data_IF_570841816215
#
_entry.id   IF_570841816215
#
_cell.length_a   1.000
_cell.length_b   1.000
_cell.length_c   1.000
_cell.angle_alpha   90.00
_cell.angle_beta   90.00
_cell.angle_gamma   90.00
#
_symmetry.space_group_name_H-M   'P 1'
#
loop_
_entity.id
_entity.type
_entity.pdbx_description
1 polymer ?
#
# COMPACT_ATOMS: atom_id res chain seq x y z
N UNK A 1 19.93 -3.47 -4.31
CA UNK A 1 18.66 -3.83 -3.13
C UNK A 1 17.39 -3.84 -4.53
N UNK A 2 16.71 -4.25 -4.68
CA UNK A 2 15.28 -4.80 -5.69
C UNK A 2 14.23 -3.91 -4.93
N UNK A 3 13.50 -2.74 -5.15
CA UNK A 3 12.17 -2.25 -4.65
C UNK A 3 11.32 -2.87 -5.29
N UNK A 4 10.39 -3.81 -4.65
CA UNK A 4 9.01 -4.43 -4.90
C UNK A 4 8.10 -3.19 -6.01
N UNK A 5 7.10 -3.86 -6.62
CA UNK A 5 6.21 -3.09 -7.67
C UNK A 5 5.67 -1.94 -7.02
N UNK A 6 5.16 -2.66 -5.60
CA UNK A 6 4.43 -1.76 -4.85
C UNK A 6 4.92 -0.49 -4.88
N UNK A 7 6.01 -0.75 -3.80
CA UNK A 7 7.45 0.47 -3.96
C UNK A 7 7.10 1.58 -4.91
N UNK A 8 7.68 1.00 -6.09
CA UNK A 8 7.79 1.71 -7.57
C UNK A 8 6.35 2.72 -7.49
N UNK A 9 5.28 2.20 -7.74
CA UNK A 9 4.41 2.14 -7.64
C UNK A 9 3.58 3.58 -6.70
N UNK A 10 3.95 3.36 -5.37
CA UNK A 10 4.25 4.44 -4.34
C UNK A 10 4.39 5.70 -5.01
N UNK A 11 6.01 5.33 -4.93
CA UNK A 11 7.00 6.37 -5.82
C UNK A 11 6.60 7.34 -6.85
N UNK A 12 6.26 6.83 -7.56
CA UNK A 12 5.43 7.22 -9.07
C UNK A 12 4.39 7.79 -8.30
N UNK A 13 3.26 7.42 -8.14
CA UNK A 13 2.11 8.17 -7.46
C UNK A 13 2.81 9.57 -6.44
N UNK A 14 3.41 9.28 -5.41
CA UNK A 14 4.07 10.27 -4.78
C UNK A 14 4.46 11.42 -6.24
N UNK A 15 5.64 10.98 -6.89
CA UNK A 15 5.73 12.17 -8.17
C UNK A 15 4.69 12.96 -8.43
N UNK A 16 3.58 11.90 -8.84
CA UNK A 16 2.62 12.59 -10.18
C UNK A 16 1.56 13.46 -9.33
N UNK A 17 1.30 13.07 -7.70
CA UNK A 17 0.99 14.32 -7.08
C UNK A 17 1.51 14.95 -6.34
N UNK A 18 2.64 15.29 -6.43
CA UNK A 18 3.96 16.27 -5.97
C UNK A 18 3.62 16.10 -4.21
N UNK A 19 3.13 14.79 -3.90
CA UNK A 19 3.56 14.49 -2.41
C UNK A 19 5.32 14.57 -2.03
N UNK A 20 5.81 14.81 -1.03
CA UNK A 20 6.99 14.79 -0.19
C UNK A 20 7.02 13.53 0.16
N UNK A 21 7.18 12.57 -0.63
CA UNK A 21 7.48 11.24 -0.15
C UNK A 21 8.99 10.82 0.09
N UNK A 22 9.51 10.29 1.35
CA UNK A 22 11.44 10.33 1.60
C UNK A 22 11.00 8.73 2.22
N UNK A 23 11.77 8.03 0.91
CA UNK A 23 11.95 6.57 1.68
C UNK A 23 13.02 6.65 2.97
N UNK A 24 12.76 6.25 3.77
CA UNK A 24 13.33 5.96 5.35
C UNK A 24 14.46 4.41 5.27
N UNK A 25 15.78 5.05 5.73
CA UNK A 25 17.02 4.14 5.28
C UNK A 25 16.48 3.14 6.03
N UNK A 26 17.33 1.67 5.68
CA UNK A 26 17.18 0.63 6.64
C UNK A 26 17.73 0.23 7.48
N UNK A 27 16.96 0.27 8.43
CA UNK A 27 18.05 0.17 9.92
C UNK A 27 18.10 -1.59 10.90
N UNK A 28 18.78 -1.61 11.47
CA UNK A 28 18.55 -2.79 12.58
C UNK A 28 17.35 -2.09 13.76
N UNK A 29 17.02 -1.14 13.81
CA UNK A 29 15.41 -0.37 13.91
C UNK A 29 14.14 -0.89 13.29
N UNK A 30 13.09 -0.89 13.94
CA UNK A 30 11.82 -1.20 12.86
C UNK A 30 11.71 0.15 12.54
N UNK A 31 11.56 0.51 11.18
CA UNK A 31 11.33 1.79 10.99
C UNK A 31 10.18 1.24 9.78
N UNK A 32 9.50 2.64 9.30
CA UNK A 32 8.25 2.47 8.28
C UNK A 32 9.37 2.40 6.92
N UNK A 33 8.62 1.80 5.69
CA UNK A 33 9.06 2.15 4.56
C UNK A 33 9.26 3.83 4.04
N UNK A 34 8.36 4.28 4.09
CA UNK A 34 8.71 5.63 4.07
C UNK A 34 8.07 7.11 4.81
N UNK A 35 8.57 7.99 5.21
CA UNK A 35 7.73 9.14 5.64
C UNK A 35 6.95 10.38 3.91
N UNK A 36 6.07 10.61 4.53
CA UNK A 36 5.08 11.50 3.92
C UNK A 36 4.67 12.67 4.26
N UNK A 37 5.62 14.07 4.10
CA UNK A 37 5.07 15.29 4.55
C UNK A 37 3.89 15.73 3.86
N UNK A 38 2.56 15.98 4.97
CA UNK A 38 1.79 17.12 4.87
C UNK A 38 1.62 17.77 5.36
N UNK A 39 1.51 18.98 4.93
CA UNK A 39 2.09 20.39 5.88
C UNK A 39 3.04 20.19 6.73
N UNK A 40 2.23 20.51 7.57
CA UNK A 40 3.03 20.46 9.12
C UNK A 40 3.17 19.16 9.57
N UNK A 41 2.56 18.13 9.45
CA UNK A 41 2.38 16.79 10.05
C UNK A 41 3.58 15.60 8.94
N UNK A 42 4.28 14.94 9.42
CA UNK A 42 4.62 13.29 8.94
C UNK A 42 3.66 12.40 9.19
N UNK A 43 3.57 11.77 8.11
CA UNK A 43 3.19 10.52 8.57
C UNK A 43 4.02 8.81 8.10
N UNK A 44 4.09 8.12 8.69
CA UNK A 44 4.30 7.10 8.82
C UNK A 44 3.97 6.40 7.57
N UNK A 45 4.57 5.59 6.64
CA UNK A 45 3.65 4.72 5.45
C UNK A 45 4.61 3.48 5.42
N UNK A 46 3.73 2.35 5.44
CA UNK A 46 4.75 0.64 5.58
C UNK A 46 3.61 0.31 4.03
N UNK A 47 4.33 -0.02 3.44
CA UNK A 47 3.85 -0.57 2.25
C UNK A 47 4.08 -2.11 2.35
N UNK A 48 2.92 -3.14 1.70
CA UNK A 48 2.42 -4.23 1.76
C UNK A 48 2.10 -4.81 0.78
N UNK A 49 2.30 -5.87 -0.13
CA UNK A 49 2.19 -6.22 -1.18
C UNK A 49 1.19 -7.60 -1.29
N UNK A 50 0.11 -7.75 -1.35
CA UNK A 50 -0.66 -9.14 -1.34
C UNK A 50 -0.12 -9.67 -2.52
N UNK A 51 0.66 -11.11 -2.60
CA UNK A 51 1.40 -11.77 -3.86
C UNK A 51 0.63 -13.28 -3.57
N UNK A 52 -0.03 -13.81 -4.93
CA UNK A 52 -0.23 -15.10 -5.02
C UNK A 52 0.02 -16.04 -6.14
N UNK A 53 0.90 -16.98 -5.93
CA UNK A 53 1.23 -18.26 -6.90
C UNK A 53 0.58 -18.48 -7.78
N UNK A 54 -0.67 -18.92 -6.70
CA UNK A 54 -1.95 -19.17 -7.17
C UNK A 54 -3.27 -18.06 -7.64
N UNK A 55 -3.19 -18.16 -8.59
CA UNK A 55 -4.57 -16.86 -9.58
C UNK A 55 -5.29 -17.70 -8.61
N UNK A 56 -6.00 -16.46 -8.08
CA UNK A 56 -7.55 -16.57 -6.90
C UNK A 56 -8.39 -16.85 -8.03
N UNK A 57 -8.94 -17.89 -7.79
CA UNK A 57 -10.27 -17.99 -8.72
C UNK A 57 -11.54 -17.25 -8.37
N UNK A 58 -12.45 -16.84 -9.04
CA UNK A 58 -13.42 -15.32 -8.66
C UNK A 58 -15.05 -15.97 -8.34
N UNK A 59 -14.99 -17.43 -9.04
CA UNK A 59 -15.98 -17.87 -9.30
C UNK A 59 -16.96 -17.98 -7.89
N UNK A 60 -16.87 -18.37 -7.03
CA UNK A 60 -17.22 -19.06 -5.98
C UNK A 60 -17.85 -18.18 -4.63
N UNK A 61 -17.23 -16.86 -4.65
CA UNK A 61 -17.67 -15.93 -3.61
C UNK A 61 -16.49 -16.30 -2.40
N UNK A 62 -15.74 -17.22 -2.60
CA UNK A 62 -14.45 -17.87 -1.52
C UNK A 62 -13.50 -16.77 -1.82
N UNK A 63 -13.30 -16.05 -2.99
CA UNK A 63 -12.72 -14.60 -3.33
C UNK A 63 -12.60 -13.86 -1.82
N UNK A 64 -13.71 -12.77 -1.23
CA UNK A 64 -13.96 -11.79 -0.71
C UNK A 64 -12.90 -12.91 0.38
N UNK A 65 -13.04 -13.79 1.35
CA UNK A 65 -12.55 -14.60 2.34
C UNK A 65 -10.93 -14.69 2.28
N UNK A 66 -10.77 -14.68 1.02
CA UNK A 66 -9.28 -15.32 0.68
C UNK A 66 -8.43 -14.00 0.97
N UNK A 67 -9.21 -13.04 0.30
CA UNK A 67 -8.41 -11.52 -0.01
C UNK A 67 -7.97 -11.03 1.47
N UNK A 68 -9.32 -11.31 2.20
CA UNK A 68 -9.35 -10.89 3.38
C UNK A 68 -8.72 -11.03 4.77
N UNK A 69 -8.16 -12.36 4.57
CA UNK A 69 -7.22 -12.94 4.58
C UNK A 69 -5.39 -12.63 4.92
N UNK A 70 -5.55 -12.57 3.57
CA UNK A 70 -3.84 -12.14 3.18
C UNK A 70 -3.98 -10.73 3.64
N UNK A 71 -5.24 -9.72 3.60
CA UNK A 71 -4.64 -8.09 4.43
C UNK A 71 -4.87 -8.21 5.86
N UNK A 72 -5.09 -9.33 6.81
CA UNK A 72 -5.03 -9.47 7.99
C UNK A 72 -3.99 -9.83 7.81
N UNK A 73 -2.82 -10.66 7.35
CA UNK A 73 -1.98 -11.12 7.05
C UNK A 73 -0.57 -10.09 7.41
N UNK A 74 -1.13 -9.36 6.36
CA UNK A 74 -0.37 -8.09 5.83
C UNK A 74 -0.58 -6.94 6.88
N UNK A 75 -1.43 -6.57 7.61
CA UNK A 75 -2.17 -6.32 8.69
C UNK A 75 -0.62 -6.41 9.95
N UNK A 76 -1.10 -7.78 10.08
CA UNK A 76 0.07 -8.29 11.30
C UNK A 76 1.33 -8.54 11.30
N UNK A 77 1.52 -8.33 9.93
CA UNK A 77 3.78 -8.02 9.66
C UNK A 77 3.98 -6.81 9.82
N UNK A 78 3.15 -5.99 9.41
CA UNK A 78 3.15 -4.44 9.75
C UNK A 78 3.24 -3.34 10.96
N UNK A 79 3.03 -4.94 11.85
CA UNK A 79 2.23 -3.84 13.48
C UNK A 79 3.63 -3.27 13.95
N UNK A 80 4.59 -4.49 13.76
CA UNK A 80 5.92 -3.73 14.44
C UNK A 80 6.37 -2.20 14.39
N UNK A 81 6.62 -2.29 12.79
CA UNK A 81 7.33 -1.20 12.21
C UNK A 81 5.95 0.09 12.16
N UNK A 82 4.78 -0.35 11.95
CA UNK A 82 3.75 0.77 13.01
C UNK A 82 3.65 1.05 14.03
N UNK A 83 4.04 -0.29 14.77
CA UNK A 83 3.48 0.58 16.13
C UNK A 83 4.39 1.32 16.73
N UNK A 84 5.90 1.38 16.13
CA UNK A 84 6.82 2.69 16.17
C UNK A 84 6.18 3.92 15.84
N UNK A 85 5.76 3.86 14.58
CA UNK A 85 5.40 5.25 14.45
C UNK A 85 4.53 5.83 14.98
N UNK A 86 3.32 4.96 15.91
CA UNK A 86 2.35 5.34 16.63
C UNK A 86 2.50 5.46 17.60
N UNK A 87 3.54 4.95 18.19
CA UNK A 87 4.35 5.55 19.66
C UNK A 87 4.82 6.31 19.83
N UNK A 88 5.52 7.35 18.76
CA UNK A 88 6.25 8.80 18.58
C UNK A 88 4.96 9.59 17.98
N UNK A 89 3.69 9.19 18.65
CA UNK A 89 2.84 10.12 18.05
C UNK A 89 2.62 10.88 16.29
N UNK A 90 2.93 9.68 15.75
CA UNK A 90 2.83 10.44 14.34
C UNK A 90 1.67 9.57 13.89
N UNK A 91 1.36 9.79 13.02
CA UNK A 91 0.18 9.25 11.77
C UNK A 91 0.23 8.07 11.08
N UNK A 92 0.08 7.00 11.13
CA UNK A 92 0.62 5.85 10.25
C UNK A 92 -0.58 5.13 9.51
N UNK A 93 -0.13 4.79 8.30
CA UNK A 93 -0.66 4.12 6.86
C UNK A 93 0.19 3.00 6.61
N UNK A 94 -0.74 2.22 6.60
CA UNK A 94 -0.19 0.52 5.85
C UNK A 94 -0.81 0.99 4.66
N UNK A 95 -0.25 0.84 3.65
CA UNK A 95 -0.37 1.08 1.93
C UNK A 95 -0.30 -0.62 1.80
N UNK A 96 -1.84 -0.76 1.25
CA UNK A 96 -0.97 -2.60 0.81
C UNK A 96 -1.69 -2.56 -0.56
N UNK A 97 -0.80 -2.80 -1.74
CA UNK A 97 -1.26 -2.72 -3.40
C UNK A 97 -1.81 -4.66 -3.31
N UNK A 98 -2.78 -4.59 -3.85
CA UNK A 98 -3.04 -5.91 -4.15
C UNK A 98 -3.35 -6.52 -5.81
N UNK A 99 -2.34 -7.08 -5.81
CA UNK A 99 -1.95 -7.35 -7.25
C UNK A 99 -2.68 -8.26 -7.71
N UNK A 100 -3.34 -9.09 -6.91
CA UNK A 100 -4.43 -10.44 -7.07
C UNK A 100 -5.92 -9.72 -7.57
N UNK A 101 -6.53 -9.01 -7.62
CA UNK A 101 -7.46 -8.31 -7.78
C UNK A 101 -7.81 -8.39 -9.55
N UNK A 102 -8.56 -9.04 -10.07
CA UNK A 102 -8.99 -8.77 -11.65
C UNK A 102 -9.81 -7.78 -11.84
N UNK A 103 -10.29 -6.99 -10.75
CA UNK A 103 -11.08 -5.74 -11.54
C UNK A 103 -10.03 -4.62 -11.41
N UNK A 104 -8.80 -4.51 -10.95
CA UNK A 104 -7.64 -3.44 -10.93
C UNK A 104 -7.23 -3.65 -12.54
N UNK A 105 -7.64 -4.33 -13.44
CA UNK A 105 -7.57 -4.14 -14.65
C UNK A 105 -8.50 -3.86 -15.59
N UNK A 106 -9.40 -3.74 -14.96
CA UNK A 106 -10.96 -3.20 -15.45
C UNK A 106 -11.22 -1.82 -15.50
N UNK A 107 -10.02 -1.10 -15.05
CA UNK A 107 -10.38 0.28 -14.82
C UNK A 107 -9.21 0.86 -15.94
N UNK A 108 -9.05 0.12 -16.81
CA UNK A 108 -8.52 1.02 -18.07
C UNK A 108 -8.91 2.04 -19.18
N UNK A 109 -10.59 1.58 -19.23
CA UNK A 109 -10.79 2.85 -20.16
C UNK A 109 -11.15 3.88 -19.72
N UNK A 110 -10.82 5.10 -20.17
CA UNK A 110 -10.90 6.35 -19.50
C UNK A 110 -12.25 6.70 -20.37
N UNK A 111 -12.76 5.89 -21.06
CA UNK A 111 -14.14 6.10 -21.80
C UNK A 111 -15.79 6.20 -20.73
N UNK A 112 -15.47 6.05 -19.69
CA UNK A 112 -16.70 5.50 -18.61
C UNK A 112 -16.61 6.81 -17.46
N UNK A 113 -15.58 7.66 -17.57
CA UNK A 113 -16.14 8.90 -16.43
C UNK A 113 -16.98 9.81 -16.61
N UNK A 114 -18.13 9.74 -16.06
CA UNK A 114 -19.35 11.23 -16.60
C UNK A 114 -18.76 12.19 -16.48
N UNK A 115 -18.89 13.03 -17.33
CA UNK A 115 -18.45 14.16 -17.57
C UNK A 115 -19.37 14.90 -16.87
N UNK A 116 -18.80 16.07 -15.64
CA UNK A 116 -19.32 16.50 -14.69
C UNK A 116 -19.52 17.96 -15.86
N UNK A 117 -21.04 17.98 -15.95
CA UNK A 117 -21.51 19.36 -16.79
C UNK A 117 -22.41 19.96 -15.83
#
# INVERSE_FOLDING_TARGET
MQSTVSEKLFEVFCAQHLLQCHRVAETSSKTPDYHLQTGDTVVGVEIKQIESDRGINPTDGTWSRTIGWHVRQKITEARAQMGVVARAGMPAVLLIYNTVDPLQGASKNPSNLPSLT
#
